data_IF_415735554429
#
_entry.id   IF_415735554429
#
_cell.length_a   1.000
_cell.length_b   1.000
_cell.length_c   1.000
_cell.angle_alpha   90.00
_cell.angle_beta   90.00
_cell.angle_gamma   90.00
#
_symmetry.space_group_name_H-M   'P 1'
#
loop_
_entity.id
_entity.type
_entity.pdbx_description
1 polymer ?
#
# COMPACT_ATOMS: atom_id res chain seq x y z
N UNK A 1 -9.38 2.29 -24.53
CA UNK A 1 -8.58 1.10 -24.01
C UNK A 1 -6.74 1.95 -24.18
N UNK A 2 -6.29 1.80 -25.16
CA UNK A 2 -4.89 1.98 -25.71
C UNK A 2 -4.94 4.15 -25.16
N UNK A 3 -6.04 4.74 -25.32
CA UNK A 3 -5.33 6.27 -25.02
C UNK A 3 -5.84 6.54 -23.81
N UNK A 4 -6.57 5.79 -23.08
CA UNK A 4 -6.68 5.57 -21.22
C UNK A 4 -5.13 5.05 -21.01
N UNK A 5 -4.90 4.15 -21.10
CA UNK A 5 -3.31 3.61 -20.79
C UNK A 5 -2.40 4.59 -20.96
N UNK A 6 -1.77 5.03 -22.37
CA UNK A 6 -0.92 6.15 -22.41
C UNK A 6 -1.24 7.32 -21.76
N UNK A 7 -2.34 7.97 -21.16
CA UNK A 7 -2.59 9.03 -20.33
C UNK A 7 -2.32 8.38 -19.32
N UNK A 8 -2.54 7.38 -18.13
CA UNK A 8 -2.30 6.56 -17.22
C UNK A 8 -0.47 6.94 -17.17
N UNK A 9 0.08 6.19 -17.98
CA UNK A 9 1.34 6.25 -18.23
C UNK A 9 1.98 7.78 -17.99
N UNK A 10 1.33 8.30 -18.78
CA UNK A 10 2.17 9.99 -19.36
C UNK A 10 1.87 10.74 -18.05
N UNK A 11 0.82 10.78 -17.23
CA UNK A 11 -0.01 11.57 -16.33
C UNK A 11 1.39 11.07 -15.01
N UNK A 12 1.14 9.10 -15.05
CA UNK A 12 2.11 9.00 -13.74
C UNK A 12 3.49 9.22 -13.81
N UNK A 13 4.53 8.87 -15.14
CA UNK A 13 5.42 9.37 -15.60
C UNK A 13 5.86 10.74 -14.94
N UNK A 14 5.32 11.85 -15.49
CA UNK A 14 5.41 13.14 -15.04
C UNK A 14 5.04 13.67 -13.55
N UNK A 15 4.00 12.86 -12.80
CA UNK A 15 3.54 13.26 -11.31
C UNK A 15 4.63 12.54 -10.46
N UNK A 16 4.83 11.50 -11.01
CA UNK A 16 5.83 10.78 -10.16
C UNK A 16 7.38 11.05 -10.50
N UNK A 17 8.02 12.06 -11.07
CA UNK A 17 8.74 12.51 -11.61
C UNK A 17 9.34 13.46 -10.91
N UNK A 18 7.70 14.61 -10.98
CA UNK A 18 7.42 15.55 -9.93
C UNK A 18 7.56 15.73 -8.37
N UNK A 19 6.74 14.35 -7.86
CA UNK A 19 6.45 14.25 -6.45
C UNK A 19 8.08 13.65 -6.08
N UNK A 20 9.09 13.31 -6.82
CA UNK A 20 10.73 12.65 -6.76
C UNK A 20 10.95 13.62 -6.45
N UNK A 21 11.28 14.87 -7.32
CA UNK A 21 11.71 16.19 -7.32
C UNK A 21 11.77 16.88 -5.49
N UNK A 22 10.44 16.88 -5.70
CA UNK A 22 9.58 17.18 -4.33
C UNK A 22 10.51 16.49 -2.76
N UNK A 23 11.25 15.21 -3.01
CA UNK A 23 10.97 14.69 -1.57
C UNK A 23 9.89 14.04 -1.26
N UNK A 24 8.85 13.29 -1.95
CA UNK A 24 7.54 12.79 -1.51
C UNK A 24 7.49 11.84 -1.71
N UNK A 25 8.57 11.09 -2.74
CA UNK A 25 8.45 9.52 -2.86
C UNK A 25 7.69 9.30 -4.15
N UNK A 26 7.56 8.16 -4.91
CA UNK A 26 7.13 8.06 -5.96
C UNK A 26 5.67 7.42 -5.45
N UNK A 27 5.04 7.14 -4.87
CA UNK A 27 3.65 6.34 -4.27
C UNK A 27 2.84 7.45 -4.42
N UNK A 28 3.21 8.59 -3.80
CA UNK A 28 2.17 10.14 -3.32
C UNK A 28 2.06 11.03 -4.89
N UNK A 29 3.33 10.38 -5.94
CA UNK A 29 3.23 10.72 -7.44
C UNK A 29 2.08 10.05 -7.74
N UNK A 30 1.64 8.65 -8.04
CA UNK A 30 0.88 7.73 -8.28
C UNK A 30 -0.42 7.80 -7.60
N UNK A 31 -0.62 8.57 -6.77
CA UNK A 31 -2.02 8.83 -6.10
C UNK A 31 -2.41 9.97 -6.59
N UNK A 32 -1.21 11.13 -6.53
CA UNK A 32 -1.94 12.31 -7.32
C UNK A 32 -2.13 12.40 -8.77
N UNK A 33 -1.51 11.34 -9.22
CA UNK A 33 -1.92 10.93 -10.61
C UNK A 33 -3.53 10.39 -11.24
N UNK A 34 -3.50 9.47 -10.33
CA UNK A 34 -4.97 8.89 -10.31
C UNK A 34 -5.88 9.50 -9.84
N UNK A 35 -5.89 10.83 -8.89
CA UNK A 35 -6.64 11.91 -8.43
C UNK A 35 -6.86 12.49 -9.67
N UNK A 36 -6.25 12.99 -10.20
CA UNK A 36 -5.96 14.21 -11.38
C UNK A 36 -6.48 13.68 -12.60
N UNK A 37 -6.22 12.32 -13.14
CA UNK A 37 -6.83 11.76 -14.04
C UNK A 37 -8.16 10.94 -13.97
N UNK A 38 -8.71 10.42 -12.98
CA UNK A 38 -9.42 10.05 -12.74
C UNK A 38 -10.90 10.55 -12.94
N UNK A 39 -12.16 10.04 -12.50
CA UNK A 39 -13.20 10.04 -12.46
C UNK A 39 -13.65 11.67 -11.43
N UNK A 40 -12.34 11.88 -10.18
CA UNK A 40 -12.97 12.49 -9.24
C UNK A 40 -12.21 14.26 -9.87
N UNK A 41 -11.31 14.02 -10.85
CA UNK A 41 -10.56 14.74 -11.54
C UNK A 41 -11.42 15.41 -12.44
N UNK A 42 -9.99 15.34 -13.81
CA UNK A 42 -10.04 15.83 -15.16
C UNK A 42 -10.53 14.85 -15.88
N UNK A 43 -11.46 13.66 -15.35
CA UNK A 43 -12.29 12.58 -15.91
C UNK A 43 -11.59 12.41 -17.28
N UNK A 44 -10.28 12.34 -17.74
CA UNK A 44 -9.65 11.83 -18.54
C UNK A 44 -9.64 9.83 -18.65
N UNK A 45 -9.69 9.45 -17.69
CA UNK A 45 -10.13 7.76 -17.17
C UNK A 45 -11.61 7.75 -16.13
N UNK A 46 -12.15 7.48 -17.39
CA UNK A 46 -13.84 7.14 -16.35
C UNK A 46 -14.22 5.99 -16.45
N UNK A 47 -13.50 4.86 -17.18
CA UNK A 47 -13.21 3.22 -17.02
C UNK A 47 -12.80 2.62 -15.41
N UNK A 48 -13.23 3.09 -14.64
CA UNK A 48 -12.95 2.15 -13.57
C UNK A 48 -12.76 0.65 -13.17
N UNK A 49 -13.61 0.35 -13.75
CA UNK A 49 -13.62 -1.52 -13.80
C UNK A 49 -12.88 -2.12 -14.26
N UNK A 50 -12.30 -1.16 -16.13
CA UNK A 50 -11.17 -2.17 -16.90
C UNK A 50 -10.39 -1.26 -15.89
N UNK A 51 -9.93 -0.78 -15.06
CA UNK A 51 -8.60 -0.25 -14.72
C UNK A 51 -8.44 -0.90 -13.28
N UNK A 52 -9.43 -1.84 -12.59
CA UNK A 52 -9.75 -2.30 -11.85
C UNK A 52 -8.49 -3.44 -11.71
N UNK A 53 -9.64 -4.35 -13.01
CA UNK A 53 -8.83 -5.57 -13.93
C UNK A 53 -8.03 -5.05 -13.52
N UNK A 54 -7.08 -4.42 -14.59
CA UNK A 54 -5.69 -4.79 -14.87
C UNK A 54 -4.58 -4.48 -13.13
N UNK A 55 -5.20 -3.46 -12.29
CA UNK A 55 -4.73 -3.61 -11.25
C UNK A 55 -4.45 -4.57 -10.51
N UNK A 56 -5.56 -5.34 -10.06
CA UNK A 56 -5.59 -6.51 -10.03
C UNK A 56 -4.32 -7.92 -10.67
N UNK A 57 -4.81 -7.81 -11.38
CA UNK A 57 -3.71 -8.48 -12.42
C UNK A 57 -2.31 -8.00 -11.86
N UNK A 58 -2.02 -6.70 -12.00
CA UNK A 58 -0.86 -5.95 -11.06
C UNK A 58 -0.35 -6.42 -9.40
N UNK A 59 -1.55 -6.38 -8.90
CA UNK A 59 -1.43 -6.77 -7.21
C UNK A 59 -1.19 -8.28 -7.46
N UNK A 60 -1.75 -9.70 -8.30
CA UNK A 60 -1.21 -10.52 -8.35
C UNK A 60 0.21 -10.93 -8.76
N UNK A 61 0.78 -10.13 -9.66
CA UNK A 61 2.37 -10.05 -10.56
C UNK A 61 2.93 -9.92 -8.87
N UNK A 62 2.70 -9.10 -8.08
CA UNK A 62 3.49 -8.32 -7.29
C UNK A 62 3.53 -9.52 -6.29
N UNK A 63 2.07 -10.13 -5.26
CA UNK A 63 2.32 -10.85 -4.43
C UNK A 63 3.22 -12.11 -5.06
N UNK A 64 3.43 -12.58 -6.49
CA UNK A 64 4.06 -13.46 -6.94
C UNK A 64 5.38 -13.39 -6.79
N UNK A 65 5.95 -11.70 -7.07
CA UNK A 65 7.52 -11.66 -7.23
C UNK A 65 7.88 -11.78 -5.30
N UNK A 66 7.04 -10.98 -4.47
CA UNK A 66 7.28 -11.09 -3.22
C UNK A 66 7.35 -12.68 -2.35
N UNK A 67 6.32 -13.79 -3.06
CA UNK A 67 6.66 -15.02 -2.93
C UNK A 67 7.59 -15.98 -3.55
N UNK A 68 8.33 -15.68 -4.24
CA UNK A 68 9.81 -15.75 -5.09
C UNK A 68 10.66 -15.08 -4.13
N UNK A 69 10.44 -13.99 -3.97
CA UNK A 69 11.58 -13.39 -2.70
C UNK A 69 11.99 -14.06 -1.50
N UNK A 70 10.51 -14.67 -0.80
CA UNK A 70 10.37 -14.98 0.13
C UNK A 70 11.78 -15.95 0.62
N UNK A 71 12.43 -16.01 1.74
CA UNK A 71 12.95 -17.09 2.18
C UNK A 71 12.70 -17.64 3.21
N UNK A 72 12.12 -18.49 3.40
CA UNK A 72 11.58 -19.10 4.50
C UNK A 72 12.08 -19.43 5.40
N UNK A 73 13.59 -20.24 5.25
CA UNK A 73 14.40 -20.35 7.15
C UNK A 73 14.42 -18.63 7.49
N UNK A 74 14.70 -18.23 6.81
CA UNK A 74 14.79 -16.87 7.21
C UNK A 74 13.63 -16.05 8.00
N UNK A 75 12.25 -16.47 7.46
CA UNK A 75 11.27 -16.08 8.55
C UNK A 75 10.95 -16.99 9.55
N UNK A 76 11.73 -18.32 9.51
CA UNK A 76 11.91 -19.00 10.60
C UNK A 76 12.50 -18.99 11.88
N UNK A 77 14.07 -17.98 11.16
CA UNK A 77 14.83 -17.62 12.25
C UNK A 77 14.62 -16.39 12.78
N UNK A 78 13.48 -15.50 12.41
CA UNK A 78 12.83 -14.06 13.13
C UNK A 78 11.38 -14.71 13.82
N UNK A 79 10.99 -15.36 13.93
CA UNK A 79 10.02 -16.68 14.48
C UNK A 79 9.08 -15.59 15.68
N UNK A 80 10.08 -15.35 16.73
CA UNK A 80 9.85 -14.79 17.69
C UNK A 80 9.60 -13.23 18.03
N UNK A 81 10.22 -12.60 16.90
CA UNK A 81 9.88 -11.53 16.23
C UNK A 81 8.79 -11.01 15.55
N UNK A 82 8.74 -11.77 14.01
CA UNK A 82 7.29 -11.77 13.34
C UNK A 82 6.01 -12.14 14.53
N UNK A 83 6.00 -13.14 14.83
CA UNK A 83 4.50 -13.71 15.37
C UNK A 83 4.56 -13.07 16.92
N UNK A 84 5.65 -12.80 17.47
CA UNK A 84 5.47 -12.13 18.95
C UNK A 84 5.25 -10.50 18.97
N UNK A 85 6.07 -9.84 18.51
CA UNK A 85 5.92 -8.36 17.99
C UNK A 85 5.10 -8.27 16.87
N UNK A 86 4.79 -8.60 15.85
CA UNK A 86 3.84 -8.67 14.81
C UNK A 86 2.12 -8.63 15.64
N UNK A 87 2.63 -9.79 16.15
CA UNK A 87 0.96 -10.32 16.96
C UNK A 87 0.64 -9.19 17.83
N UNK A 88 1.50 -8.39 18.49
CA UNK A 88 1.25 -7.70 19.49
C UNK A 88 0.83 -6.37 19.25
N UNK A 89 1.34 -5.77 17.84
CA UNK A 89 1.17 -5.16 16.87
C UNK A 89 0.03 -4.44 16.49
N UNK A 90 -0.53 -5.81 16.03
CA UNK A 90 -1.88 -5.58 15.38
C UNK A 90 -2.87 -5.89 16.17
N UNK A 91 -2.91 -6.95 17.21
CA UNK A 91 -3.79 -6.41 18.20
C UNK A 91 -3.93 -5.51 19.12
N UNK A 92 -2.92 -4.70 19.84
CA UNK A 92 -2.69 -3.26 20.53
C UNK A 92 -3.48 -2.44 19.89
N UNK A 93 -2.46 -1.90 18.56
CA UNK A 93 -3.33 -1.10 17.47
C UNK A 93 -4.76 -1.43 16.57
N UNK A 94 -4.98 -2.96 16.64
CA UNK A 94 -6.60 -3.37 16.03
C UNK A 94 -7.49 -2.63 17.23
N UNK A 95 -7.11 -2.88 18.10
CA UNK A 95 -7.95 -2.53 19.65
C UNK A 95 -8.33 -1.49 19.61
N UNK A 96 -6.91 -0.05 19.73
CA UNK A 96 -7.36 0.64 19.84
C UNK A 96 -8.09 1.59 18.53
N UNK A 97 -7.72 1.38 17.26
CA UNK A 97 -8.51 1.46 16.48
C UNK A 97 -10.52 1.25 16.22
N UNK A 98 -10.72 -0.13 16.71
CA UNK A 98 -11.66 -1.20 17.52
C UNK A 98 -12.22 0.15 18.00
N UNK A 99 -11.43 0.15 19.16
CA UNK A 99 -12.09 1.42 20.31
C UNK A 99 -12.70 2.34 19.88
N UNK A 100 -11.65 3.14 18.75
CA UNK A 100 -11.92 4.03 18.02
C UNK A 100 -13.35 4.34 17.53
N UNK A 101 -13.38 3.25 16.67
CA UNK A 101 -14.21 3.43 15.65
C UNK A 101 -15.89 3.00 16.26
N UNK A 102 -15.56 2.25 17.86
CA UNK A 102 -17.17 1.74 18.35
C UNK A 102 -17.62 3.51 18.56
N UNK A 103 -16.40 3.93 19.73
CA UNK A 103 -16.65 5.52 19.94
C UNK A 103 -17.44 6.07 18.95
N UNK A 104 -17.05 6.11 17.64
CA UNK A 104 -17.73 7.14 16.56
C UNK A 104 -19.15 6.65 16.08
N UNK A 105 -19.60 5.68 16.54
CA UNK A 105 -20.89 4.90 16.32
C UNK A 105 -20.85 3.84 15.74
N UNK A 106 -20.33 2.60 15.37
CA UNK A 106 -19.78 1.78 14.84
C UNK A 106 -20.41 0.60 15.43
N UNK A 107 -21.45 -0.43 14.64
CA UNK A 107 -21.77 -1.64 15.54
C UNK A 107 -20.11 -2.77 15.83
N UNK A 108 -20.19 -3.44 16.86
CA UNK A 108 -19.23 -4.27 17.40
C UNK A 108 -18.08 -4.94 16.03
N UNK A 109 -19.07 -5.81 14.87
CA UNK A 109 -18.74 -6.23 13.57
C UNK A 109 -17.97 -4.92 13.19
N UNK A 110 -18.51 -4.21 12.86
CA UNK A 110 -17.64 -2.71 11.95
C UNK A 110 -16.22 -2.39 12.59
N UNK A 111 -16.44 -2.36 13.89
CA UNK A 111 -15.36 -2.05 15.02
C UNK A 111 -14.37 -3.03 14.69
N UNK A 112 -14.87 -4.04 14.53
CA UNK A 112 -13.55 -5.28 14.69
C UNK A 112 -12.95 -5.40 12.95
N UNK A 113 -13.50 -5.27 12.41
CA UNK A 113 -13.31 -5.08 10.79
C UNK A 113 -12.43 -4.20 10.70
N UNK A 114 -12.63 -2.88 11.04
CA UNK A 114 -11.96 -1.30 10.84
C UNK A 114 -10.89 -1.34 11.58
N UNK A 115 -10.83 -1.82 12.90
CA UNK A 115 -9.79 -2.45 13.74
C UNK A 115 -8.62 -2.75 12.85
N UNK A 116 -8.61 -4.18 12.68
CA UNK A 116 -8.21 -4.93 12.20
C UNK A 116 -7.28 -4.89 10.69
N UNK A 117 -8.43 -4.07 9.86
CA UNK A 117 -8.17 -3.71 8.61
C UNK A 117 -6.77 -2.80 8.55
N UNK A 118 -7.38 -1.70 9.33
CA UNK A 118 -6.51 -0.61 9.63
C UNK A 118 -5.30 -0.93 10.65
N UNK A 119 -5.22 -2.18 10.86
CA UNK A 119 -3.93 -2.35 11.80
C UNK A 119 -3.02 -3.32 11.14
N UNK A 120 -3.70 -3.43 9.67
CA UNK A 120 -2.37 -4.52 8.79
C UNK A 120 -2.12 -3.46 7.99
N UNK A 121 -0.44 -3.16 8.10
CA UNK A 121 0.52 -2.11 7.32
C UNK A 121 0.85 -3.00 6.11
N UNK A 122 0.51 -2.03 5.08
CA UNK A 122 1.38 -2.82 3.99
C UNK A 122 2.37 -2.66 3.67
N UNK A 123 3.34 -3.54 3.57
CA UNK A 123 4.72 -3.94 3.04
C UNK A 123 5.34 -3.55 1.52
N UNK A 124 3.90 -4.36 1.15
CA UNK A 124 3.66 -3.72 -0.22
C UNK A 124 4.13 -2.12 -0.48
N UNK A 125 4.20 -1.05 0.52
CA UNK A 125 4.08 0.49 0.18
C UNK A 125 5.38 0.85 0.37
N UNK A 126 5.68 0.33 2.04
CA UNK A 126 6.81 0.29 2.44
C UNK A 126 8.22 0.18 2.37
N UNK A 127 8.83 -0.95 1.64
CA UNK A 127 9.76 -1.61 1.05
C UNK A 127 10.35 -0.77 0.18
N UNK A 128 9.41 -0.26 -1.22
CA UNK A 128 9.88 0.46 -2.16
C UNK A 128 10.33 2.16 -1.66
N UNK A 129 9.09 2.23 -0.40
CA UNK A 129 9.76 3.62 -0.13
C UNK A 129 11.20 3.40 0.55
N UNK A 130 11.13 2.29 1.67
CA UNK A 130 12.69 2.11 2.11
C UNK A 130 13.50 2.02 1.16
N UNK A 131 13.35 1.39 -0.01
CA UNK A 131 14.17 1.10 -0.97
C UNK A 131 15.06 2.61 -1.48
N UNK A 132 13.81 3.53 -1.86
CA UNK A 132 13.92 4.79 -2.58
C UNK A 132 14.84 5.56 -2.05
N UNK A 133 14.74 5.30 -0.05
CA UNK A 133 15.59 6.35 0.56
C UNK A 133 16.85 5.35 0.65
N UNK A 134 17.17 4.74 0.34
CA UNK A 134 18.48 3.47 0.89
C UNK A 134 18.46 3.22 2.47
N UNK A 135 17.14 3.36 3.18
CA UNK A 135 17.46 2.56 4.20
C UNK A 135 17.19 1.28 4.75
N UNK A 136 17.06 0.31 3.60
CA UNK A 136 16.87 -0.96 3.77
C UNK A 136 18.56 -1.64 4.32
N UNK A 137 19.63 -0.47 3.91
CA UNK A 137 20.70 -1.28 4.64
C UNK A 137 21.05 -0.75 6.29
N UNK A 138 20.32 0.55 6.65
CA UNK A 138 20.39 1.05 7.67
C UNK A 138 19.72 -0.79 9.11
N UNK A 139 20.44 -0.24 10.47
CA UNK A 139 19.73 -1.35 11.28
C UNK A 139 18.17 -1.20 11.49
N UNK A 140 17.98 0.13 11.09
CA UNK A 140 16.38 0.88 11.90
C UNK A 140 15.28 0.04 10.36
N UNK A 141 15.54 -0.39 9.09
CA UNK A 141 14.87 -1.00 8.18
C UNK A 141 15.43 -2.52 8.11
N UNK A 142 15.99 -3.21 9.17
CA UNK A 142 15.74 -4.69 9.39
C UNK A 142 14.81 -5.13 10.48
#
# INVERSE_FOLDING_TARGET
MLVTLVALLAAAVLLVSLSRRFGLGSILGYLVAGLLIGPSGLRLVTDVESISEISELGVLMLLFIIGLELRLPRIWAMRRSVFGLGTAQLVFTGAVLGAAALWAGATWTGAAILGLGLALSSTAIVLPLLAERNLLALTSGR
#
